data_IF_533959724590
#
_entry.id   IF_533959724590
#
_cell.length_a   1.000
_cell.length_b   1.000
_cell.length_c   1.000
_cell.angle_alpha   90.00
_cell.angle_beta   90.00
_cell.angle_gamma   90.00
#
_symmetry.space_group_name_H-M   'P 1'
#
loop_
_entity.id
_entity.type
_entity.pdbx_description
1 polymer ?
#
# COMPACT_ATOMS: atom_id res chain seq x y z
N UNK A 1 28.20 -3.97 20.01
CA UNK A 1 28.70 -5.12 19.06
C UNK A 1 27.82 -6.23 19.13
N UNK A 2 26.87 -6.77 18.56
CA UNK A 2 26.10 -7.91 18.62
C UNK A 2 24.92 -6.85 17.40
N UNK A 3 25.70 -7.76 16.27
CA UNK A 3 25.26 -7.64 14.72
C UNK A 3 23.70 -8.35 14.76
N UNK A 4 23.18 -7.17 13.93
CA UNK A 4 21.86 -7.50 13.80
C UNK A 4 21.96 -9.24 13.24
N UNK A 5 21.49 -10.06 13.74
CA UNK A 5 21.23 -11.27 13.14
C UNK A 5 20.31 -11.47 11.84
N UNK A 6 21.37 -11.13 11.06
CA UNK A 6 20.71 -11.23 9.33
C UNK A 6 19.95 -12.34 8.77
N UNK A 7 18.88 -12.60 9.15
CA UNK A 7 17.78 -14.35 8.68
C UNK A 7 18.72 -14.73 7.54
N UNK A 8 19.77 -15.92 8.07
CA UNK A 8 20.65 -16.63 6.83
C UNK A 8 19.62 -16.77 5.84
N UNK A 9 18.82 -17.21 5.76
CA UNK A 9 18.15 -17.07 4.75
C UNK A 9 17.86 -15.79 3.66
N UNK A 10 18.35 -14.79 4.23
CA UNK A 10 17.69 -12.96 3.84
C UNK A 10 19.16 -13.10 2.45
N UNK A 11 19.54 -14.17 3.01
CA UNK A 11 21.46 -13.76 1.98
C UNK A 11 21.52 -14.44 0.75
N UNK A 12 20.34 -15.93 0.95
CA UNK A 12 19.77 -16.53 -0.21
C UNK A 12 18.78 -16.12 -0.91
N UNK A 13 17.83 -15.09 -0.49
CA UNK A 13 16.32 -14.88 -1.33
C UNK A 13 16.96 -13.79 -2.31
N UNK A 14 17.90 -13.06 -1.50
CA UNK A 14 17.96 -11.43 -1.68
C UNK A 14 19.83 -11.98 -2.81
N UNK A 15 20.26 -12.83 -2.89
CA UNK A 15 21.92 -13.32 -2.64
C UNK A 15 21.63 -13.62 -4.15
N UNK A 16 21.27 -13.68 -5.58
CA UNK A 16 21.44 -14.38 -6.28
C UNK A 16 20.30 -13.59 -7.67
N UNK A 17 20.93 -12.31 -8.03
CA UNK A 17 19.78 -11.55 -9.61
C UNK A 17 18.63 -11.02 -8.82
N UNK A 18 18.84 -9.92 -9.30
CA UNK A 18 17.32 -8.65 -9.05
C UNK A 18 16.10 -9.45 -9.31
N UNK A 19 15.01 -9.08 -7.73
CA UNK A 19 13.77 -9.36 -8.08
C UNK A 19 13.01 -8.98 -9.47
N UNK A 20 13.75 -9.26 -10.22
CA UNK A 20 13.14 -9.36 -12.08
C UNK A 20 12.69 -11.02 -12.17
N UNK A 21 11.51 -11.01 -12.42
CA UNK A 21 11.11 -12.58 -12.68
C UNK A 21 11.67 -13.01 -14.45
N UNK A 22 12.26 -14.59 -13.99
CA UNK A 22 12.66 -14.50 -15.38
C UNK A 22 11.75 -15.24 -16.03
N UNK A 23 11.68 -15.17 -17.54
CA UNK A 23 10.08 -16.39 -17.80
C UNK A 23 10.20 -17.67 -17.92
N UNK A 24 9.98 -18.22 -17.15
CA UNK A 24 9.66 -19.86 -17.56
C UNK A 24 9.16 -19.91 -19.01
N UNK A 25 10.10 -20.73 -19.94
CA UNK A 25 9.62 -21.30 -21.29
C UNK A 25 8.48 -22.28 -21.29
N UNK A 26 7.99 -22.73 -20.09
CA UNK A 26 7.20 -23.76 -20.01
C UNK A 26 5.51 -23.06 -19.86
N UNK A 27 5.86 -21.84 -19.98
CA UNK A 27 4.46 -20.36 -20.18
C UNK A 27 3.73 -20.11 -21.23
N UNK A 28 4.88 -20.33 -22.57
CA UNK A 28 4.24 -19.89 -23.70
C UNK A 28 3.56 -21.15 -24.22
N UNK A 29 3.09 -22.35 -23.80
CA UNK A 29 2.42 -23.75 -24.72
C UNK A 29 1.09 -23.75 -24.09
N UNK A 30 1.04 -23.10 -22.39
CA UNK A 30 -0.20 -22.79 -21.63
C UNK A 30 -0.92 -22.03 -21.78
N UNK A 31 -0.33 -20.61 -22.40
CA UNK A 31 -1.35 -19.30 -22.43
C UNK A 31 -2.01 -19.18 -23.74
N UNK A 32 -2.06 -20.56 -24.59
CA UNK A 32 -2.65 -20.30 -25.70
C UNK A 32 -3.95 -21.33 -25.34
N UNK A 33 -4.08 -22.23 -24.63
CA UNK A 33 -5.35 -22.82 -24.09
C UNK A 33 -6.07 -22.31 -23.36
N UNK A 34 -5.32 -21.24 -22.73
CA UNK A 34 -6.55 -20.59 -21.71
C UNK A 34 -7.01 -19.39 -22.36
N UNK A 35 -6.31 -18.80 -23.32
CA UNK A 35 -6.90 -17.67 -24.03
C UNK A 35 -7.90 -18.13 -25.25
N UNK A 36 -7.85 -19.56 -25.72
CA UNK A 36 -9.18 -19.88 -26.46
C UNK A 36 -10.38 -20.16 -25.62
N UNK A 37 -10.07 -21.14 -24.28
CA UNK A 37 -11.36 -20.94 -23.74
C UNK A 37 -11.98 -19.64 -22.91
N UNK A 38 -10.94 -18.37 -23.32
CA UNK A 38 -11.56 -17.58 -22.27
C UNK A 38 -12.34 -17.01 -23.71
N UNK A 39 -12.21 -16.78 -25.19
CA UNK A 39 -12.89 -16.38 -26.13
C UNK A 39 -14.57 -16.87 -26.50
N UNK A 40 -14.29 -17.74 -26.15
CA UNK A 40 -15.71 -18.90 -26.23
C UNK A 40 -16.57 -18.52 -24.69
N UNK A 41 -16.06 -18.20 -23.63
CA UNK A 41 -16.55 -18.01 -22.54
C UNK A 41 -17.28 -16.21 -22.51
N UNK A 42 -16.13 -15.53 -23.17
CA UNK A 42 -16.69 -14.07 -23.22
C UNK A 42 -17.78 -13.75 -24.35
N UNK A 43 -17.56 -14.86 -25.62
CA UNK A 43 -18.52 -14.24 -26.75
C UNK A 43 -20.09 -14.67 -26.34
N UNK A 44 -20.14 -15.22 -24.90
CA UNK A 44 -22.11 -15.57 -24.92
C UNK A 44 -22.75 -14.28 -24.30
N UNK A 45 -22.14 -13.21 -23.79
CA UNK A 45 -22.58 -12.36 -22.81
C UNK A 45 -22.22 -10.34 -23.28
N UNK A 46 -22.22 -10.48 -23.96
CA UNK A 46 -21.89 -9.10 -24.84
C UNK A 46 -23.29 -8.10 -25.09
N UNK A 47 -23.87 -7.70 -24.38
CA UNK A 47 -25.39 -7.09 -24.52
C UNK A 47 -25.07 -5.71 -24.38
N UNK A 48 -25.66 -4.61 -25.04
CA UNK A 48 -25.37 -3.36 -24.99
C UNK A 48 -26.17 -2.94 -23.55
N UNK A 49 -27.40 -3.60 -22.89
CA UNK A 49 -27.46 -3.93 -21.80
C UNK A 49 -26.85 -3.96 -20.57
N UNK A 50 -25.62 -4.84 -20.83
CA UNK A 50 -24.79 -4.76 -19.23
C UNK A 50 -23.79 -3.79 -19.72
N UNK A 51 -23.36 -3.00 -20.25
CA UNK A 51 -22.72 -1.81 -20.57
C UNK A 51 -23.07 -0.54 -19.68
N UNK A 52 -24.83 -0.50 -20.01
CA UNK A 52 -25.71 0.44 -19.40
C UNK A 52 -25.78 0.16 -18.07
N UNK A 53 -25.66 -1.14 -17.26
CA UNK A 53 -26.26 -1.33 -16.13
C UNK A 53 -24.49 -1.71 -15.40
N UNK A 54 -23.36 -1.74 -15.44
CA UNK A 54 -22.12 -1.38 -15.14
C UNK A 54 -21.82 -0.16 -15.06
N UNK A 55 -21.97 0.54 -16.28
CA UNK A 55 -22.40 1.73 -16.66
C UNK A 55 -23.09 2.71 -15.28
N UNK A 56 -24.50 2.31 -15.49
CA UNK A 56 -25.35 2.86 -13.95
C UNK A 56 -24.81 2.26 -12.75
N UNK A 57 -24.49 1.33 -12.48
CA UNK A 57 -23.87 0.83 -11.20
C UNK A 57 -22.44 1.02 -10.61
N UNK A 58 -21.89 1.50 -12.22
CA UNK A 58 -20.36 2.52 -11.59
C UNK A 58 -20.67 3.87 -11.07
N UNK A 59 -22.02 4.21 -11.87
CA UNK A 59 -22.69 5.60 -11.62
C UNK A 59 -22.93 5.78 -9.86
N UNK A 60 -23.53 4.92 -9.85
CA UNK A 60 -24.17 4.70 -7.70
C UNK A 60 -22.96 4.52 -6.95
N UNK A 61 -21.99 3.39 -7.78
CA UNK A 61 -20.70 3.50 -6.81
C UNK A 61 -19.80 4.73 -6.14
N UNK A 62 -20.12 5.70 -7.14
CA UNK A 62 -19.57 6.99 -6.59
C UNK A 62 -20.00 7.53 -5.49
N UNK A 63 -21.08 7.23 -5.35
CA UNK A 63 -21.70 8.47 -4.18
C UNK A 63 -20.95 7.54 -2.79
N UNK A 64 -20.44 8.24 -1.81
CA UNK A 64 -19.85 8.02 -0.75
C UNK A 64 -20.95 8.63 0.77
N UNK A 65 -21.97 8.08 1.16
CA UNK A 65 -22.91 8.58 2.51
C UNK A 65 -21.54 8.63 3.70
N UNK A 66 -21.55 9.63 3.95
CA UNK A 66 -21.00 9.99 5.23
C UNK A 66 -21.68 10.73 6.73
N UNK A 67 -21.36 10.70 7.27
CA UNK A 67 -21.95 11.42 8.50
C UNK A 67 -20.74 11.91 9.28
N UNK A 68 -20.94 13.23 10.04
CA UNK A 68 -20.48 14.03 10.85
C UNK A 68 -20.84 13.57 12.15
N UNK A 69 -19.92 13.20 13.54
CA UNK A 69 -20.72 13.08 14.49
C UNK A 69 -20.64 14.43 15.31
N UNK A 70 -19.86 15.08 14.99
CA UNK A 70 -19.83 16.23 15.95
C UNK A 70 -19.51 17.32 14.73
N UNK A 71 -19.63 18.69 14.96
CA UNK A 71 -19.33 20.08 14.58
C UNK A 71 -17.81 19.79 14.03
N UNK A 72 -16.93 19.32 15.08
CA UNK A 72 -15.63 19.08 14.79
C UNK A 72 -14.98 18.58 13.42
N UNK A 73 -16.09 17.89 12.93
CA UNK A 73 -15.47 16.85 11.77
C UNK A 73 -15.15 17.71 10.69
N UNK A 74 -14.39 17.90 9.65
CA UNK A 74 -14.45 18.53 8.79
C UNK A 74 -15.32 17.52 7.37
N UNK A 75 -15.49 18.44 6.48
CA UNK A 75 -16.32 17.99 5.48
C UNK A 75 -15.51 17.32 4.39
N UNK A 76 -16.13 16.69 4.07
CA UNK A 76 -15.15 15.58 2.88
C UNK A 76 -15.72 16.45 1.82
N UNK A 77 -14.68 17.18 1.16
CA UNK A 77 -14.72 17.35 -0.64
C UNK A 77 -13.67 17.21 -1.46
N UNK A 78 -14.25 16.85 -2.58
CA UNK A 78 -12.90 16.72 -3.46
C UNK A 78 -12.19 17.69 -3.86
N UNK A 79 -10.94 17.96 -4.16
CA UNK A 79 -10.10 18.54 -5.31
C UNK A 79 -11.14 18.37 -6.51
N UNK A 80 -9.97 19.65 -7.33
CA UNK A 80 -10.47 19.76 -9.04
C UNK A 80 -10.25 18.00 -9.44
N UNK A 81 -9.06 17.20 -9.11
CA UNK A 81 -8.76 15.73 -9.74
C UNK A 81 -9.89 14.86 -9.35
N UNK A 82 -9.99 14.71 -7.78
CA UNK A 82 -10.90 14.09 -7.17
C UNK A 82 -10.46 12.50 -7.39
N UNK A 83 -9.45 12.13 -7.63
CA UNK A 83 -8.79 10.51 -8.23
C UNK A 83 -7.36 10.10 -6.86
N UNK A 84 -7.18 11.42 -6.50
CA UNK A 84 -6.18 11.16 -5.02
C UNK A 84 -6.66 11.09 -3.67
N UNK A 85 -7.83 10.68 -3.95
CA UNK A 85 -8.69 11.10 -2.57
C UNK A 85 -8.70 12.42 -2.17
N UNK A 86 -9.68 12.62 -0.87
CA UNK A 86 -10.10 13.38 -0.03
C UNK A 86 -9.57 14.06 1.22
N UNK A 87 -8.39 14.99 1.76
CA UNK A 87 -8.03 15.31 2.95
C UNK A 87 -9.20 14.76 3.90
N UNK A 88 -8.84 13.60 5.21
CA UNK A 88 -9.44 13.62 6.27
C UNK A 88 -8.50 14.49 7.31
N UNK A 89 -9.38 15.39 8.19
CA UNK A 89 -8.81 16.89 8.86
C UNK A 89 -9.43 15.80 10.47
N UNK A 90 -8.38 16.03 11.43
CA UNK A 90 -8.97 16.05 12.50
C UNK A 90 -10.22 16.90 13.49
N UNK A 91 -10.23 15.89 13.95
CA UNK A 91 -11.44 16.60 14.79
C UNK A 91 -11.19 17.02 16.59
N UNK A 92 -10.10 16.44 16.90
CA UNK A 92 -9.77 16.53 18.20
C UNK A 92 -8.06 17.06 18.22
N UNK A 93 -7.51 17.87 19.03
CA UNK A 93 -6.15 18.11 19.04
C UNK A 93 -5.42 17.03 19.28
N UNK A 94 -3.83 16.53 18.83
CA UNK A 94 -3.39 15.94 19.50
C UNK A 94 -1.94 16.06 19.68
N UNK A 95 -1.30 15.91 20.68
CA UNK A 95 0.10 16.23 20.51
C UNK A 95 1.16 14.36 20.33
N UNK A 96 1.33 14.21 19.29
CA UNK A 96 2.54 13.26 18.99
C UNK A 96 4.29 13.37 19.20
N UNK A 97 4.69 12.75 20.35
CA UNK A 97 5.51 12.85 20.96
C UNK A 97 6.87 11.92 20.08
N UNK A 98 7.97 12.42 19.99
CA UNK A 98 9.31 11.95 19.45
C UNK A 98 8.89 10.66 19.12
N UNK A 99 9.30 9.76 17.78
CA UNK A 99 9.38 8.55 18.19
C UNK A 99 7.99 7.65 18.57
N UNK A 100 7.07 7.96 18.87
CA UNK A 100 5.86 7.81 19.31
C UNK A 100 4.77 8.04 18.32
N UNK A 101 3.64 7.39 18.42
CA UNK A 101 2.35 7.58 18.10
C UNK A 101 1.21 7.90 18.46
N UNK A 102 -0.28 8.76 17.82
CA UNK A 102 -1.42 9.23 17.87
C UNK A 102 -2.18 8.34 17.21
N UNK A 103 -3.21 8.23 17.48
CA UNK A 103 -4.78 7.82 16.83
C UNK A 103 -5.76 8.77 17.17
N UNK A 104 -6.00 9.77 16.31
CA UNK A 104 -6.73 10.71 16.30
C UNK A 104 -7.90 10.64 15.54
N UNK A 105 -9.46 10.92 16.14
CA UNK A 105 -10.58 11.15 15.49
C UNK A 105 -10.85 11.89 14.41
N UNK A 106 -11.14 11.63 13.58
CA UNK A 106 -11.54 12.72 12.30
C UNK A 106 -13.00 12.88 12.51
N UNK A 107 -13.96 12.19 13.73
CA UNK A 107 -15.48 12.09 13.84
C UNK A 107 -16.46 11.96 12.05
N UNK A 108 -15.52 11.02 11.62
CA UNK A 108 -16.28 10.83 10.30
C UNK A 108 -16.94 9.46 10.70
N UNK A 109 -18.07 8.88 10.46
CA UNK A 109 -18.67 8.02 9.65
C UNK A 109 -18.30 7.86 8.29
N UNK A 110 -18.77 6.26 7.42
CA UNK A 110 -18.98 6.60 6.19
C UNK A 110 -19.03 5.08 5.96
N UNK A 111 -19.99 5.32 4.61
CA UNK A 111 -20.33 3.94 4.09
C UNK A 111 -19.42 3.59 2.85
N UNK A 112 -18.80 2.88 2.88
CA UNK A 112 -18.16 2.63 1.36
C UNK A 112 -18.89 1.44 0.63
N UNK A 113 -19.15 1.49 -0.17
CA UNK A 113 -19.68 0.64 -1.19
C UNK A 113 -18.95 -0.72 -1.31
N UNK A 114 -19.63 -1.63 -1.49
CA UNK A 114 -19.01 -3.31 -1.75
C UNK A 114 -18.40 -3.15 -3.39
N UNK A 115 -17.00 -3.71 -3.15
CA UNK A 115 -16.20 -3.99 -3.95
C UNK A 115 -15.26 -2.51 -3.93
N UNK A 116 -15.05 -1.95 -3.05
CA UNK A 116 -14.26 -0.78 -2.78
C UNK A 116 -13.72 -0.67 -1.20
N UNK A 117 -12.91 -0.43 -0.90
CA UNK A 117 -12.23 -0.06 0.25
C UNK A 117 -11.45 1.30 0.64
N UNK A 118 -11.77 1.81 1.93
CA UNK A 118 -11.07 3.32 2.08
C UNK A 118 -9.21 2.98 2.90
N UNK A 119 -8.84 3.53 1.33
CA UNK A 119 -7.41 3.87 1.62
C UNK A 119 -7.26 4.70 2.68
N UNK A 120 -6.29 5.25 4.06
CA UNK A 120 -5.85 6.27 4.42
C UNK A 120 -4.54 6.02 4.14
N UNK A 121 -4.14 7.38 3.23
CA UNK A 121 -2.35 7.27 3.01
C UNK A 121 -1.98 8.67 3.43
N UNK A 122 -1.18 8.67 3.32
CA UNK A 122 0.06 10.19 4.39
C UNK A 122 0.02 10.65 3.12
N UNK A 123 0.14 12.24 4.51
CA UNK A 123 0.36 13.91 3.45
C UNK A 123 1.77 13.47 3.12
N UNK A 124 2.29 14.49 1.68
CA UNK A 124 3.68 14.50 1.80
C UNK A 124 4.18 16.00 2.47
N UNK A 125 3.65 16.71 3.19
CA UNK A 125 3.81 17.74 3.72
C UNK A 125 4.30 17.09 5.40
N UNK A 126 3.58 16.51 5.77
CA UNK A 126 3.78 15.68 6.88
C UNK A 126 4.80 15.10 6.95
N UNK A 127 4.99 13.85 6.26
CA UNK A 127 6.22 13.30 5.70
C UNK A 127 7.29 14.17 5.50
N UNK A 128 7.57 15.43 4.84
CA UNK A 128 8.65 15.97 4.57
C UNK A 128 8.83 17.06 5.23
N UNK A 129 8.03 17.65 6.14
CA UNK A 129 7.84 18.52 7.23
C UNK A 129 8.62 18.11 8.63
N UNK A 130 8.09 16.65 9.04
CA UNK A 130 7.71 16.86 10.66
C UNK A 130 8.29 14.76 10.55
N UNK A 131 8.27 14.16 9.49
CA UNK A 131 8.77 12.40 9.22
C UNK A 131 7.72 12.00 9.87
N UNK A 132 6.35 12.62 9.73
CA UNK A 132 4.95 11.57 9.74
C UNK A 132 4.80 10.58 9.01
N UNK A 133 4.25 9.29 9.68
CA UNK A 133 4.17 8.50 8.34
C UNK A 133 2.56 8.15 8.82
N UNK A 134 1.75 7.56 8.13
CA UNK A 134 0.47 6.87 8.69
C UNK A 134 0.76 5.48 8.93
N UNK A 135 0.50 4.69 10.31
CA UNK A 135 0.67 3.17 10.85
C UNK A 135 -0.29 2.62 10.13
N UNK A 136 -1.70 2.87 9.78
CA UNK A 136 -2.72 2.18 9.17
C UNK A 136 -3.33 2.56 8.18
N UNK A 137 -3.90 1.50 7.46
CA UNK A 137 -5.01 2.34 6.04
C UNK A 137 -5.88 1.72 5.19
N UNK A 138 -6.33 0.43 6.20
CA UNK A 138 -7.75 0.05 5.64
C UNK A 138 -8.88 -0.28 6.09
N UNK A 139 -10.13 0.80 5.60
CA UNK A 139 -10.85 1.08 5.94
C UNK A 139 -11.99 -0.11 4.89
N UNK A 140 -12.82 -1.58 5.48
CA UNK A 140 -13.72 -2.23 5.02
C UNK A 140 -15.06 -1.34 4.59
N UNK A 141 -15.28 -2.02 3.75
CA UNK A 141 -16.54 -1.31 3.55
C UNK A 141 -18.17 -1.73 3.83
N UNK A 142 -17.88 -2.45 4.77
CA UNK A 142 -18.79 -2.97 6.17
C UNK A 142 -18.53 -2.21 7.87
N UNK A 143 -17.37 -1.42 7.75
CA UNK A 143 -17.10 -0.43 8.77
C UNK A 143 -18.11 0.93 8.43
N UNK A 144 -18.89 0.66 9.87
CA UNK A 144 -19.37 2.29 10.50
C UNK A 144 -18.91 2.67 11.36
N UNK A 145 -17.90 2.30 12.24
CA UNK A 145 -17.48 2.90 13.48
C UNK A 145 -16.96 4.31 12.58
N UNK A 146 -16.11 5.16 13.94
CA UNK A 146 -15.80 6.44 13.23
C UNK A 146 -14.36 6.11 12.64
N UNK A 147 -14.20 6.94 11.14
CA UNK A 147 -12.49 7.02 10.88
C UNK A 147 -12.07 7.69 12.20
N UNK A 148 -10.60 6.74 12.18
CA UNK A 148 -9.15 7.37 12.97
C UNK A 148 -8.30 7.31 11.85
N UNK A 149 -7.65 8.56 12.37
CA UNK A 149 -5.85 8.58 11.65
C UNK A 149 -4.74 7.72 12.56
N UNK A 150 -4.25 7.18 12.47
CA UNK A 150 -3.28 6.38 13.37
C UNK A 150 -1.58 7.21 12.32
N UNK A 151 -1.37 8.04 13.20
CA UNK A 151 0.37 8.40 12.46
C UNK A 151 1.57 8.51 13.79
N UNK A 152 2.54 8.11 12.60
CA UNK A 152 3.60 7.57 13.68
C UNK A 152 4.37 9.15 13.71
N UNK A 153 5.63 9.38 14.35
CA UNK A 153 6.05 10.63 14.41
C UNK A 153 7.73 9.91 14.52
N UNK A 154 8.30 9.70 13.51
CA UNK A 154 9.43 8.74 13.05
C UNK A 154 10.63 10.21 13.35
N UNK A 155 10.12 11.86 13.77
CA UNK A 155 10.77 12.77 13.73
C UNK A 155 11.57 13.07 15.36
N UNK A 156 12.50 14.12 15.48
CA UNK A 156 12.87 14.34 16.69
C UNK A 156 12.54 15.70 17.37
N UNK A 157 11.06 16.10 17.09
CA UNK A 157 10.25 16.79 17.57
C UNK A 157 8.66 16.72 17.83
N UNK A 158 8.31 17.21 19.16
CA UNK A 158 6.48 16.63 18.82
C UNK A 158 5.84 16.96 18.19
N UNK A 159 4.79 16.63 17.74
CA UNK A 159 3.86 17.22 16.20
C UNK A 159 2.93 17.59 16.82
N UNK A 160 2.25 19.07 16.72
CA UNK A 160 1.12 19.46 17.85
C UNK A 160 0.21 19.24 16.67
N UNK A 161 -1.43 18.63 16.34
CA UNK A 161 -2.36 18.53 15.63
C UNK A 161 -3.55 19.23 16.21
N UNK A 162 -3.99 20.09 15.29
CA UNK A 162 -5.35 20.89 16.16
C UNK A 162 -6.56 20.19 15.39
N UNK A 163 -7.51 20.62 15.51
CA UNK A 163 -8.92 20.45 15.28
C UNK A 163 -8.89 21.12 13.78
N UNK A 164 -9.08 20.48 12.49
CA UNK A 164 -9.49 21.07 11.27
C UNK A 164 -8.14 20.84 10.33
N UNK A 165 -6.76 20.35 11.36
CA UNK A 165 -6.01 20.41 10.81
C UNK A 165 -5.73 18.87 9.23
N UNK A 166 -5.51 18.76 8.28
CA UNK A 166 -4.97 17.83 7.41
C UNK A 166 -4.55 16.96 8.28
N UNK A 167 -4.87 15.54 8.26
CA UNK A 167 -3.85 14.72 8.84
C UNK A 167 -3.23 13.13 7.74
N UNK A 168 -4.20 12.99 6.66
CA UNK A 168 -4.31 12.02 5.99
C UNK A 168 -4.81 12.28 4.33
N UNK A 169 -5.26 11.80 3.66
CA UNK A 169 -5.84 10.97 2.21
C UNK A 169 -6.69 10.27 2.77
N UNK A 170 -8.07 9.98 2.40
CA UNK A 170 -8.97 8.84 2.05
C UNK A 170 -9.16 8.72 0.71
N UNK A 171 -8.70 7.44 0.03
CA UNK A 171 -8.86 7.26 -1.09
C UNK A 171 -9.45 5.96 -1.17
N UNK A 172 -10.64 5.90 -2.15
CA UNK A 172 -11.52 5.15 -2.78
C UNK A 172 -11.20 4.44 -3.80
N UNK A 173 -10.52 3.21 -3.68
CA UNK A 173 -9.95 2.12 -4.57
C UNK A 173 -10.97 0.85 -4.62
N UNK A 174 -10.72 0.59 -5.50
CA UNK A 174 -11.37 -0.53 -6.32
C UNK A 174 -10.53 -2.03 -6.04
N UNK A 175 -11.42 -2.41 -5.86
CA UNK A 175 -10.77 -3.84 -5.36
C UNK A 175 -11.20 -5.42 -5.96
N UNK A 176 -10.16 -6.19 -6.29
CA UNK A 176 -10.94 -7.59 -7.00
C UNK A 176 -11.47 -8.33 -5.50
N UNK A 177 -12.36 -8.94 -5.88
CA UNK A 177 -12.47 -9.78 -3.85
C UNK A 177 -11.64 -10.72 -3.48
N UNK A 178 -11.20 -10.89 -2.26
CA UNK A 178 -10.20 -11.76 -2.13
C UNK A 178 -10.53 -13.30 -2.44
N UNK A 179 -11.84 -13.87 -2.56
CA UNK A 179 -12.10 -14.90 -3.47
C UNK A 179 -11.42 -15.13 -4.50
N UNK A 180 -11.28 -14.27 -5.75
CA UNK A 180 -10.42 -14.28 -6.41
C UNK A 180 -8.65 -14.79 -6.00
N UNK A 181 -8.95 -14.90 -4.95
CA UNK A 181 -7.16 -14.89 -4.68
C UNK A 181 -7.22 -16.71 -4.94
N UNK A 182 -6.21 -17.45 -5.47
CA UNK A 182 -5.74 -19.17 -4.47
C UNK A 182 -5.07 -19.28 -4.09
N UNK A 183 -5.12 -19.43 -3.23
CA UNK A 183 -3.96 -19.99 -2.17
C UNK A 183 -3.55 -21.58 -2.51
N UNK A 184 -1.84 -21.28 -2.21
CA UNK A 184 -1.02 -22.58 -2.02
C UNK A 184 -0.29 -22.06 -0.95
N UNK A 185 -0.29 -23.97 -0.06
CA UNK A 185 0.58 -23.88 0.71
C UNK A 185 2.11 -24.30 0.04
N UNK A 186 3.44 -23.32 0.51
CA UNK A 186 4.45 -24.08 -0.05
C UNK A 186 4.76 -25.39 1.60
N UNK A 187 4.07 -25.29 2.24
CA UNK A 187 4.47 -25.99 3.83
C UNK A 187 3.12 -26.13 4.16
N UNK A 188 3.18 -27.47 5.61
CA UNK A 188 2.20 -27.62 6.23
C UNK A 188 1.53 -26.14 7.34
N UNK A 189 2.62 -25.40 7.26
CA UNK A 189 2.88 -24.49 8.43
C UNK A 189 2.20 -23.25 7.99
N UNK A 190 2.11 -23.12 6.72
CA UNK A 190 1.20 -22.20 5.94
C UNK A 190 -0.47 -22.33 6.52
N UNK A 191 -0.94 -21.37 6.79
CA UNK A 191 -2.37 -20.86 7.19
C UNK A 191 -2.95 -20.18 5.80
N UNK A 192 -3.89 -21.24 5.17
CA UNK A 192 -5.05 -20.49 4.25
C UNK A 192 -5.79 -19.13 5.04
N UNK A 193 -5.43 -17.67 4.67
CA UNK A 193 -6.16 -16.87 4.91
C UNK A 193 -7.52 -17.10 4.98
N UNK A 194 -8.81 -15.95 6.30
CA UNK A 194 -9.65 -15.98 6.41
C UNK A 194 -10.22 -14.43 6.28
N UNK A 195 -11.33 -14.19 5.96
CA UNK A 195 -11.49 -12.79 5.61
C UNK A 195 -12.49 -12.47 7.05
N UNK A 196 -12.24 -11.16 7.72
CA UNK A 196 -12.71 -10.58 9.02
C UNK A 196 -14.51 -10.37 8.77
N UNK A 197 -14.84 -10.24 7.45
CA UNK A 197 -16.11 -10.32 6.88
C UNK A 197 -16.54 -10.51 4.87
N UNK A 198 -17.69 -10.86 4.65
CA UNK A 198 -17.56 -10.59 3.24
C UNK A 198 -17.19 -9.77 2.26
N UNK A 199 -17.15 -8.35 3.14
CA UNK A 199 -17.31 -7.33 2.74
C UNK A 199 -15.51 -6.83 3.12
N UNK A 200 -15.12 -7.78 3.79
CA UNK A 200 -13.49 -7.03 4.06
C UNK A 200 -12.76 -6.75 2.82
N UNK A 201 -11.77 -6.20 2.80
CA UNK A 201 -10.62 -5.73 1.84
C UNK A 201 -9.61 -6.53 2.12
N UNK A 202 -9.37 -6.87 3.38
CA UNK A 202 -7.80 -7.51 2.99
C UNK A 202 -8.50 -8.47 3.50
N UNK A 203 -7.26 -9.88 3.20
CA UNK A 203 -7.30 -11.43 3.58
C UNK A 203 -6.83 -11.80 4.92
N UNK A 204 -6.45 -11.96 6.24
CA UNK A 204 -5.54 -11.82 6.93
C UNK A 204 -4.14 -12.82 6.54
N UNK A 205 -3.17 -12.18 6.64
CA UNK A 205 -1.99 -13.31 6.91
C UNK A 205 -1.48 -13.46 7.88
N UNK A 206 -1.02 -14.72 8.24
CA UNK A 206 -0.31 -15.50 9.55
C UNK A 206 0.68 -15.47 9.19
N UNK A 207 2.02 -15.52 10.61
CA UNK A 207 3.37 -15.80 10.85
C UNK A 207 2.96 -17.42 10.41
N UNK A 208 3.98 -18.13 9.79
CA UNK A 208 4.32 -20.03 9.65
C UNK A 208 4.99 -19.76 10.99
N UNK A 209 5.97 -19.20 11.34
CA UNK A 209 7.10 -19.66 12.06
C UNK A 209 7.08 -19.12 13.56
N UNK A 210 7.88 -19.56 14.17
CA UNK A 210 8.54 -18.68 15.81
C UNK A 210 9.26 -17.63 15.45
N UNK A 211 9.10 -16.01 15.75
CA UNK A 211 10.26 -15.14 15.93
C UNK A 211 10.28 -14.00 16.71
N UNK A 212 11.13 -12.47 16.91
CA UNK A 212 11.10 -12.08 17.63
C UNK A 212 11.59 -11.37 16.53
N UNK A 213 10.67 -9.85 16.39
CA UNK A 213 11.13 -8.68 15.58
C UNK A 213 11.62 -7.64 17.11
N UNK A 214 13.04 -7.05 16.78
CA UNK A 214 13.65 -6.52 17.65
C UNK A 214 12.76 -5.68 17.97
N UNK A 215 13.01 -4.79 19.13
CA UNK A 215 12.82 -3.32 19.43
C UNK A 215 13.60 -2.61 18.85
N UNK A 216 12.71 -1.61 18.40
CA UNK A 216 13.44 -0.54 17.20
C UNK A 216 14.09 -0.88 16.79
N UNK A 217 13.47 -2.45 15.72
CA UNK A 217 14.36 -3.04 14.71
C UNK A 217 13.39 -3.51 13.91
N UNK A 218 13.70 -4.54 12.99
CA UNK A 218 12.60 -5.76 12.11
C UNK A 218 13.48 -6.80 11.63
N UNK A 219 12.14 -7.11 11.08
CA UNK A 219 12.26 -9.10 10.98
C UNK A 219 11.21 -8.87 9.68
N UNK A 220 11.76 -10.20 8.85
CA UNK A 220 10.97 -10.85 7.79
C UNK A 220 10.44 -12.33 8.01
N UNK A 221 9.16 -12.19 8.41
CA UNK A 221 8.34 -12.80 8.43
C UNK A 221 7.95 -13.57 7.51
N UNK A 222 7.89 -14.89 7.74
CA UNK A 222 7.56 -15.93 6.57
C UNK A 222 6.06 -16.73 6.85
N UNK A 223 5.16 -16.75 5.47
CA UNK A 223 3.73 -16.98 5.74
C UNK A 223 3.91 -18.55 5.52
N UNK A 224 4.93 -19.09 4.51
CA UNK A 224 4.78 -19.77 3.56
C UNK A 224 3.83 -20.34 2.85
N UNK A 225 2.92 -19.04 2.17
CA UNK A 225 1.65 -18.87 1.27
C UNK A 225 2.08 -18.39 0.10
N UNK A 226 1.31 -19.15 -1.21
CA UNK A 226 1.85 -18.74 -2.19
C UNK A 226 0.18 -17.95 -2.47
N UNK A 227 0.09 -17.07 -3.82
CA UNK A 227 -1.28 -16.49 -3.58
C UNK A 227 -0.86 -16.51 -5.40
N UNK A 228 -1.80 -17.24 -5.93
CA UNK A 228 -2.40 -16.69 -7.46
C UNK A 228 -3.91 -15.62 -7.68
N UNK A 229 -3.40 -14.80 -8.55
CA UNK A 229 -4.45 -14.18 -8.79
C UNK A 229 -4.58 -13.34 -10.04
N UNK A 230 -5.70 -12.84 -10.61
CA UNK A 230 -5.47 -12.02 -12.44
C UNK A 230 -4.41 -11.12 -12.40
N UNK A 231 -4.51 -10.95 -14.05
CA UNK A 231 -2.75 -10.31 -14.31
C UNK A 231 -3.38 -8.45 -14.26
N UNK A 232 -4.80 -8.55 -14.16
CA UNK A 232 -5.12 -6.86 -14.32
C UNK A 232 -4.87 -6.11 -12.42
N UNK A 233 -4.22 -7.09 -11.51
CA UNK A 233 -3.96 -6.13 -10.10
C UNK A 233 -2.39 -7.15 -9.56
N UNK A 234 -2.93 -7.02 -8.46
CA UNK A 234 -1.51 -6.79 -7.95
C UNK A 234 -1.71 -7.33 -6.41
N UNK A 235 -1.34 -7.45 -5.81
CA UNK A 235 -1.31 -7.97 -3.83
C UNK A 235 -0.73 -6.92 -3.25
N UNK A 236 -1.87 -6.14 -2.34
CA UNK A 236 -0.64 -5.34 -1.35
C UNK A 236 -0.86 -5.76 0.20
N UNK A 237 0.59 -5.95 0.28
CA UNK A 237 0.58 -6.67 2.04
C UNK A 237 0.55 -5.35 2.71
N UNK A 238 -0.66 -5.36 3.59
CA UNK A 238 -1.15 -3.94 4.01
C UNK A 238 -0.71 -4.04 6.13
N UNK A 239 -0.61 -3.00 6.40
CA UNK A 239 -0.70 -3.29 7.83
C UNK A 239 -1.77 -3.48 8.55
N UNK A 240 -1.94 -4.25 9.76
CA UNK A 240 -3.15 -4.50 10.64
C UNK A 240 -3.28 -3.43 11.58
N UNK A 241 -3.91 -2.22 11.79
CA UNK A 241 -4.37 -1.37 12.65
C UNK A 241 -4.11 -1.86 14.19
N UNK A 242 -4.50 -2.95 14.67
CA UNK A 242 -4.54 -3.49 16.21
C UNK A 242 -2.92 -3.46 16.43
N UNK A 243 -2.02 -4.19 15.41
CA UNK A 243 -0.64 -4.35 15.55
C UNK A 243 -0.11 -2.84 15.62
N UNK A 244 -0.35 -2.35 14.60
CA UNK A 244 0.30 -0.76 14.52
C UNK A 244 -0.33 0.12 15.82
N UNK A 245 -1.45 0.27 15.93
CA UNK A 245 -1.52 1.16 17.64
C UNK A 245 -1.10 0.40 18.67
N UNK A 246 -1.11 -1.10 18.93
CA UNK A 246 -0.90 -0.92 20.08
C UNK A 246 0.33 -2.04 20.87
N UNK A 247 0.55 -2.56 19.68
CA UNK A 247 2.23 -3.06 19.28
C UNK A 247 3.18 -1.92 18.45
N UNK A 248 2.88 -1.18 17.89
CA UNK A 248 3.75 -0.40 17.36
C UNK A 248 4.71 -0.84 15.93
N UNK A 249 3.92 -1.91 15.37
CA UNK A 249 4.35 -2.17 14.50
C UNK A 249 3.53 -2.07 12.70
N UNK A 250 4.63 -1.60 12.05
CA UNK A 250 4.55 -1.43 10.73
C UNK A 250 4.67 -2.44 9.62
N UNK A 251 4.32 -2.40 8.88
CA UNK A 251 3.96 -3.31 7.71
C UNK A 251 5.27 -3.02 6.67
N UNK A 252 6.60 -2.67 6.10
CA UNK A 252 7.44 -2.08 4.91
C UNK A 252 7.17 -2.97 3.86
N UNK A 253 7.37 -2.62 2.75
CA UNK A 253 7.56 -2.93 1.22
C UNK A 253 5.85 -3.34 1.14
N UNK A 254 5.55 -4.69 0.47
CA UNK A 254 4.43 -5.14 0.37
C UNK A 254 3.42 -4.91 -0.60
N UNK A 255 4.71 -4.86 -2.10
CA UNK A 255 3.46 -5.04 -3.08
C UNK A 255 4.56 -6.81 -3.68
N UNK A 256 3.16 -7.34 -3.99
CA UNK A 256 3.15 -9.02 -4.47
C UNK A 256 2.70 -9.13 -6.25
N UNK A 257 3.21 -9.81 -6.74
CA UNK A 257 2.70 -9.69 -8.26
C UNK A 257 2.73 -11.42 -8.81
N UNK A 258 1.17 -11.81 -9.25
CA UNK A 258 0.30 -12.47 -9.04
C UNK A 258 1.14 -13.81 -10.47
N UNK A 259 2.47 -13.05 -10.72
CA UNK A 259 3.47 -14.22 -11.94
C UNK A 259 4.20 -14.58 -10.79
N UNK A 260 4.49 -14.29 -9.65
CA UNK A 260 5.55 -14.71 -8.38
C UNK A 260 5.04 -15.80 -7.25
N UNK A 261 4.97 -16.95 -7.84
CA UNK A 261 4.58 -18.06 -7.71
C UNK A 261 5.86 -18.42 -5.92
N UNK A 262 6.26 -17.88 -5.63
CA UNK A 262 6.82 -17.01 -4.33
C UNK A 262 6.34 -17.34 -2.64
N UNK A 263 6.39 -18.06 -2.10
CA UNK A 263 6.05 -17.31 -0.27
C UNK A 263 6.00 -15.59 -0.21
N UNK A 264 4.70 -15.27 -0.27
CA UNK A 264 4.92 -14.40 0.75
C UNK A 264 5.60 -13.92 2.05
N UNK A 265 6.88 -12.83 2.01
CA UNK A 265 7.63 -12.47 2.77
C UNK A 265 6.00 -11.30 3.49
N UNK A 266 6.42 -11.28 4.96
CA UNK A 266 6.04 -9.48 5.57
C UNK A 266 6.93 -9.34 6.09
N UNK A 267 7.27 -8.21 5.92
CA UNK A 267 8.54 -7.44 6.38
C UNK A 267 7.73 -6.17 7.40
N UNK A 268 8.19 -6.61 8.88
CA UNK A 268 7.57 -6.14 10.14
C UNK A 268 8.34 -5.16 10.79
N UNK A 269 8.14 -3.85 10.62
CA UNK A 269 9.32 -2.59 11.40
C UNK A 269 8.53 -2.62 13.23
N UNK A 270 9.11 -3.02 13.88
CA UNK A 270 8.85 -2.94 15.79
C UNK A 270 9.90 -1.09 15.69
N UNK A 271 8.77 -0.29 15.91
CA UNK A 271 8.69 0.81 16.04
C UNK A 271 8.68 1.33 17.93
N UNK A 272 8.84 0.25 18.45
CA UNK A 272 8.11 0.10 20.22
C UNK A 272 9.85 -0.12 21.12
N UNK A 273 9.82 0.33 21.81
CA UNK A 273 11.26 -0.31 22.98
C UNK A 273 10.97 -1.63 23.35
N UNK A 274 10.04 -2.32 23.10
CA UNK A 274 10.11 -4.13 23.85
C UNK A 274 10.32 -4.46 22.75
N UNK A 275 10.68 -5.78 22.54
CA UNK A 275 10.90 -7.15 21.59
C UNK A 275 8.94 -7.76 21.27
N UNK A 276 8.68 -7.50 19.82
CA UNK A 276 7.31 -8.26 19.46
C UNK A 276 8.13 -9.85 19.57
N UNK A 277 7.10 -10.67 20.09
CA UNK A 277 7.21 -11.91 19.67
C UNK A 277 6.05 -12.39 19.03
N UNK A 278 6.69 -13.06 17.83
CA UNK A 278 5.48 -13.53 16.81
C UNK A 278 5.25 -14.97 17.09
N UNK A 279 4.01 -15.54 17.29
CA UNK A 279 3.84 -17.19 17.22
C UNK A 279 3.64 -17.48 15.88
N UNK A 280 3.75 -19.08 15.35
CA UNK A 280 2.99 -19.50 14.35
C UNK A 280 1.27 -19.26 14.47
N UNK A 281 0.93 -18.92 13.39
CA UNK A 281 -0.53 -18.66 13.15
C UNK A 281 -1.20 -17.20 13.99
N UNK A 282 -0.27 -16.55 14.37
CA UNK A 282 0.15 -14.75 14.54
C UNK A 282 -0.54 -14.07 13.03
N UNK A 283 -1.57 -13.42 13.32
CA UNK A 283 -2.29 -12.52 12.05
C UNK A 283 -0.90 -11.47 12.50
N UNK A 284 -0.31 -11.41 11.52
CA UNK A 284 0.99 -10.03 11.28
C UNK A 284 0.69 -8.67 10.41
N UNK A 285 -0.37 -9.59 9.15
CA UNK A 285 -0.64 -8.73 8.17
C UNK A 285 -1.63 -9.23 7.59
N UNK A 286 -2.33 -7.59 6.57
CA UNK A 286 -3.49 -8.36 5.31
C UNK A 286 -3.30 -7.91 3.91
N UNK A 287 -3.75 -8.58 3.47
CA UNK A 287 -3.21 -9.12 1.55
C UNK A 287 -4.82 -8.75 1.18
N UNK A 288 -4.37 -7.27 0.45
CA UNK A 288 -5.49 -6.54 -0.23
C UNK A 288 -5.09 -6.67 -2.04
N UNK A 289 -5.98 -7.27 -2.35
CA UNK A 289 -5.82 -7.35 -4.05
C UNK A 289 -6.55 -6.54 -4.86
N UNK A 290 -5.39 -5.62 -5.11
CA UNK A 290 -5.71 -4.33 -5.71
C UNK A 290 -5.95 -4.14 -7.28
N UNK A 291 -6.66 -3.16 -8.35
CA UNK A 291 -6.52 -3.07 -9.50
C UNK A 291 -5.59 -1.93 -9.94
N UNK A 292 -4.91 -2.36 -11.03
CA UNK A 292 -4.04 -1.72 -11.28
C UNK A 292 -3.72 -1.51 -12.93
N UNK A 293 -2.84 -0.66 -13.39
CA UNK A 293 -3.17 -0.43 -14.83
C UNK A 293 -2.71 -1.23 -15.84
N UNK A 294 -3.33 -1.94 -16.93
CA UNK A 294 -3.53 -2.92 -18.05
C UNK A 294 -1.97 -2.39 -18.93
N UNK A 295 -1.38 -4.05 -18.90
CA UNK A 295 -0.52 -3.55 -19.77
C UNK A 295 -0.73 -3.59 -21.41
N UNK A 296 -1.08 -2.77 -21.68
CA UNK A 296 -1.77 -2.25 -23.16
C UNK A 296 -1.90 -1.11 -23.34
N UNK A 297 -1.15 -0.09 -22.72
CA UNK A 297 -1.76 1.21 -23.03
C UNK A 297 -0.36 2.12 -22.35
N UNK A 298 1.26 1.50 -22.32
CA UNK A 298 2.22 2.28 -21.61
C UNK A 298 3.34 1.84 -22.49
N UNK A 299 4.44 2.18 -22.74
CA UNK A 299 5.66 1.24 -23.05
C UNK A 299 6.57 0.51 -21.99
N UNK A 300 6.81 -0.80 -22.16
CA UNK A 300 7.72 -1.62 -20.87
C UNK A 300 9.44 -0.84 -20.84
N UNK A 301 9.43 0.17 -20.27
CA UNK A 301 10.62 0.81 -20.16
C UNK A 301 10.55 0.93 -19.04
N UNK A 302 11.83 1.77 -18.53
CA UNK A 302 12.13 2.13 -17.48
C UNK A 302 11.72 3.96 -16.76
N UNK A 303 11.55 4.07 -15.97
CA UNK A 303 10.73 5.52 -15.43
C UNK A 303 12.53 6.48 -15.33
N UNK A 304 13.06 7.10 -16.71
CA UNK A 304 14.65 7.34 -16.44
C UNK A 304 14.17 9.30 -16.18
N UNK A 305 14.80 9.43 -15.23
CA UNK A 305 14.89 10.99 -14.95
C UNK A 305 15.43 11.37 -16.58
N UNK A 306 14.72 12.60 -16.36
CA UNK A 306 14.99 13.81 -17.85
C UNK A 306 16.00 14.39 -17.10
N UNK A 307 16.87 15.08 -17.82
CA UNK A 307 18.29 15.68 -17.49
C UNK A 307 17.99 16.91 -17.45
N UNK A 308 18.45 18.33 -17.03
CA UNK A 308 17.71 19.61 -16.65
C UNK A 308 17.74 20.29 -18.52
N UNK A 309 18.02 19.59 -19.61
CA UNK A 309 17.53 19.54 -20.79
C UNK A 309 16.23 18.99 -21.27
N UNK A 310 15.82 17.90 -20.34
CA UNK A 310 14.85 17.35 -20.93
C UNK A 310 15.61 16.01 -21.64
N UNK A 311 16.17 15.94 -22.04
CA UNK A 311 17.06 14.31 -22.64
C UNK A 311 17.31 13.31 -21.26
N UNK A 312 16.52 12.28 -22.11
CA UNK A 312 16.96 10.82 -21.43
C UNK A 312 18.30 10.25 -21.59
N UNK A 313 18.98 9.69 -20.36
CA UNK A 313 20.40 9.45 -20.17
C UNK A 313 20.59 7.89 -20.99
N UNK A 314 21.61 7.99 -22.19
CA UNK A 314 21.69 7.01 -22.69
C UNK A 314 21.92 5.48 -22.24
N UNK A 315 22.48 5.49 -21.28
CA UNK A 315 22.05 4.02 -20.47
C UNK A 315 21.24 2.74 -20.80
N UNK A 316 21.09 2.12 -21.89
CA UNK A 316 19.85 1.17 -21.94
C UNK A 316 20.79 -0.26 -21.04
N UNK A 317 20.35 -0.30 -19.60
CA UNK A 317 20.04 -1.39 -19.49
C UNK A 317 18.84 -2.30 -19.63
N UNK A 318 19.26 -3.08 -20.77
CA UNK A 318 18.34 -4.21 -21.18
C UNK A 318 17.71 -5.00 -19.69
N UNK A 319 16.36 -4.55 -19.54
CA UNK A 319 15.23 -5.09 -18.69
C UNK A 319 14.70 -6.22 -20.04
N UNK A 320 14.47 -7.68 -18.71
CA UNK A 320 14.38 -8.70 -19.97
C UNK A 320 12.70 -8.62 -20.85
N UNK A 321 13.14 -8.40 -21.75
CA UNK A 321 12.02 -8.91 -22.68
C UNK A 321 10.50 -9.58 -22.30
N UNK A 322 9.67 -8.79 -22.21
CA UNK A 322 8.40 -8.83 -21.51
C UNK A 322 7.92 -9.05 -20.29
N UNK A 323 8.63 -7.91 -19.97
CA UNK A 323 7.57 -8.12 -18.11
C UNK A 323 6.43 -6.94 -18.61
N UNK A 324 5.55 -7.73 -17.98
CA UNK A 324 4.14 -6.85 -18.19
C UNK A 324 3.73 -5.61 -17.32
N UNK A 325 4.33 -4.50 -17.82
CA UNK A 325 3.69 -3.25 -17.85
C UNK A 325 3.51 -2.08 -16.55
N UNK A 326 3.86 -3.03 -15.02
CA UNK A 326 3.08 -2.99 -13.95
C UNK A 326 4.07 -2.09 -13.21
N UNK A 327 5.34 -1.85 -13.45
CA UNK A 327 6.28 -1.78 -12.79
C UNK A 327 7.18 -0.44 -13.29
N UNK A 328 7.31 1.23 -12.72
CA UNK A 328 7.88 2.03 -13.19
C UNK A 328 9.36 2.28 -12.46
N UNK A 329 10.57 1.64 -12.03
CA UNK A 329 11.22 1.32 -11.00
C UNK A 329 11.73 2.52 -11.13
N UNK A 330 11.87 3.72 -9.96
CA UNK A 330 12.59 5.16 -9.78
C UNK A 330 14.03 5.03 -9.54
N UNK A 331 14.73 6.02 -10.21
CA UNK A 331 15.79 6.04 -9.92
C UNK A 331 16.60 7.18 -9.52
N UNK A 332 17.73 7.24 -8.82
CA UNK A 332 18.00 8.58 -7.92
C UNK A 332 18.79 8.99 -8.96
N UNK A 333 18.58 10.71 -9.51
CA UNK A 333 18.92 11.60 -10.07
C UNK A 333 20.62 11.90 -9.82
N UNK A 334 20.68 11.76 -8.08
CA UNK A 334 22.38 12.42 -7.48
C UNK A 334 22.01 11.10 -6.51
N UNK A 335 23.28 11.48 -6.39
CA UNK A 335 24.50 10.88 -5.04
C UNK A 335 23.83 11.72 -4.09
N UNK A 336 23.03 10.77 -3.10
CA UNK A 336 22.74 11.14 -1.70
C UNK A 336 23.09 10.55 -0.47
N UNK A 337 23.12 10.89 0.57
CA UNK A 337 22.83 10.23 2.22
C UNK A 337 21.85 10.24 2.97
N UNK A 338 21.26 9.21 3.35
CA UNK A 338 19.72 9.60 4.28
C UNK A 338 20.75 8.93 5.90
N UNK A 339 20.72 9.95 6.41
CA UNK A 339 21.62 9.80 8.06
C UNK A 339 20.17 8.39 8.56
N UNK A 340 20.99 7.92 9.52
CA UNK A 340 20.50 7.16 10.13
C UNK A 340 18.98 7.91 10.91
N UNK A 341 18.55 7.29 11.21
CA UNK A 341 17.03 7.86 11.85
C UNK A 341 16.38 8.68 10.77
N UNK A 342 16.85 9.37 9.98
CA UNK A 342 16.47 10.69 9.14
C UNK A 342 16.07 10.23 8.00
N UNK A 343 15.91 11.22 7.35
CA UNK A 343 14.82 11.47 6.20
C UNK A 343 15.74 11.88 5.09
N UNK A 344 15.39 12.01 3.67
CA UNK A 344 15.60 12.64 2.37
C UNK A 344 14.40 12.82 1.52
N UNK A 345 14.50 13.92 0.85
CA UNK A 345 13.45 14.29 -0.01
C UNK A 345 14.37 14.33 -1.49
N UNK A 346 13.96 13.56 -2.41
CA UNK A 346 14.86 13.81 -3.77
C UNK A 346 13.92 14.09 -4.79
N UNK A 347 14.11 15.30 -5.49
CA UNK A 347 13.32 15.94 -6.86
C UNK A 347 13.31 14.92 -8.03
N UNK A 348 12.25 14.23 -8.07
CA UNK A 348 12.22 13.39 -9.44
C UNK A 348 11.17 14.22 -10.66
N UNK A 349 11.56 13.79 -11.66
CA UNK A 349 10.86 14.18 -12.79
C UNK A 349 10.49 13.03 -13.81
N UNK A 350 9.85 12.33 -13.90
CA UNK A 350 9.09 11.92 -15.31
C UNK A 350 8.22 11.82 -16.10
N UNK A 351 8.61 11.87 -17.72
CA UNK A 351 7.70 12.08 -18.59
C UNK A 351 6.87 10.78 -18.78
N UNK A 352 5.87 10.96 -17.67
CA UNK A 352 5.18 9.59 -17.87
C UNK A 352 3.46 10.36 -17.81
N UNK A 353 2.58 9.82 -18.15
CA UNK A 353 1.31 10.31 -18.56
C UNK A 353 0.71 9.37 -17.39
N UNK A 354 -0.06 9.33 -16.26
CA UNK A 354 -0.96 8.84 -15.16
C UNK A 354 -2.38 8.47 -16.30
N UNK A 355 -2.83 7.36 -16.50
CA UNK A 355 -3.38 6.93 -17.11
C UNK A 355 -4.76 7.10 -16.33
N UNK A 356 -5.75 7.34 -17.44
CA UNK A 356 -7.42 7.80 -16.88
C UNK A 356 -7.71 6.99 -16.14
N UNK A 357 -8.64 7.53 -15.11
CA UNK A 357 -8.71 6.73 -13.67
C UNK A 357 -8.06 6.80 -12.90
N UNK A 358 -7.14 6.75 -12.73
CA UNK A 358 -5.87 6.22 -12.00
C UNK A 358 -4.84 6.85 -11.34
N UNK A 359 -4.42 6.91 -10.18
CA UNK A 359 -3.28 7.84 -9.26
C UNK A 359 -1.93 7.06 -9.70
N UNK A 360 -0.89 7.66 -9.18
CA UNK A 360 0.50 7.61 -8.86
C UNK A 360 0.53 7.09 -7.74
N UNK A 361 0.96 5.95 -7.58
CA UNK A 361 1.38 5.05 -5.84
C UNK A 361 3.09 5.07 -6.02
N UNK A 362 3.90 6.02 -5.30
CA UNK A 362 5.61 5.45 -5.33
C UNK A 362 5.13 4.40 -3.80
N UNK A 363 5.83 3.17 -3.66
CA UNK A 363 5.89 2.18 -2.91
C UNK A 363 7.29 1.97 -3.29
N UNK A 364 7.77 1.67 -1.25
CA UNK A 364 9.07 1.27 -1.32
C UNK A 364 9.31 0.04 -2.08
N UNK A 365 10.94 -0.03 -2.30
CA UNK A 365 11.59 -1.44 -2.71
C UNK A 365 11.99 -2.51 -1.71
N UNK A 366 10.87 -3.76 -1.71
CA UNK A 366 11.11 -4.36 -0.61
C UNK A 366 12.50 -5.11 -0.30
N UNK A 367 13.61 -5.29 -1.11
CA UNK A 367 14.85 -5.19 -0.53
C UNK A 367 15.76 -4.47 -0.11
N UNK A 368 15.49 -2.90 -0.25
CA UNK A 368 16.00 -1.83 0.44
C UNK A 368 15.37 -1.57 1.80
N UNK A 369 13.89 -2.01 1.74
CA UNK A 369 13.15 -2.06 3.15
C UNK A 369 14.04 -2.72 4.04
N UNK A 370 13.80 -4.40 3.57
CA UNK A 370 14.78 -5.36 4.30
C UNK A 370 16.80 -5.41 4.18
N UNK A 371 16.96 -4.45 3.38
CA UNK A 371 18.57 -4.63 3.65
C UNK A 371 19.15 -3.11 4.65
N UNK A 372 18.36 -2.18 4.01
CA UNK A 372 18.86 -0.79 4.70
C UNK A 372 17.67 0.00 5.32
N UNK A 373 16.60 -0.83 5.56
CA UNK A 373 15.51 -0.26 6.91
C UNK A 373 14.86 0.85 5.93
N UNK A 374 14.93 0.85 4.85
CA UNK A 374 14.74 2.56 3.64
C UNK A 374 13.00 2.10 3.66
N UNK A 375 12.31 3.08 3.70
CA UNK A 375 10.98 3.18 3.70
C UNK A 375 9.95 4.56 3.02
N UNK A 376 9.33 4.41 2.46
CA UNK A 376 8.68 5.66 1.28
C UNK A 376 7.95 6.19 2.18
N UNK A 377 7.94 7.35 3.00
CA UNK A 377 7.06 8.44 3.41
C UNK A 377 5.75 8.65 3.24
N UNK A 378 5.82 9.44 1.83
CA UNK A 378 4.55 9.58 1.01
C UNK A 378 4.16 8.74 -0.11
N UNK A 379 3.47 9.78 -1.13
CA UNK A 379 3.11 9.12 -2.14
C UNK A 379 1.95 8.50 -2.76
N UNK A 380 1.26 9.51 -2.94
CA UNK A 380 0.06 9.68 -3.86
C UNK A 380 0.00 10.71 -4.58
N UNK A 381 0.57 10.94 -6.04
CA UNK A 381 0.37 11.75 -6.61
C UNK A 381 -0.74 11.93 -7.61
N UNK A 382 -1.18 12.66 -8.41
CA UNK A 382 -2.02 12.94 -9.98
C UNK A 382 -1.25 13.20 -10.97
N UNK A 383 0.19 13.87 -10.89
CA UNK A 383 0.90 14.22 -12.18
C UNK A 383 1.91 13.83 -11.41
N UNK A 384 3.16 13.20 -12.28
CA UNK A 384 4.66 12.14 -11.78
C UNK A 384 5.44 13.19 -12.67
N UNK A 385 5.06 14.18 -12.97
CA UNK A 385 6.07 15.26 -14.01
C UNK A 385 6.99 15.47 -13.34
N UNK A 386 6.99 16.04 -11.85
CA UNK A 386 7.70 16.54 -11.04
C UNK A 386 7.27 16.19 -9.56
N UNK A 387 7.66 15.34 -8.87
CA UNK A 387 7.20 15.40 -7.28
C UNK A 387 8.76 15.34 -6.79
N UNK A 388 8.00 15.11 -5.38
CA UNK A 388 9.64 14.94 -4.17
C UNK A 388 9.02 13.94 -3.70
N UNK A 389 10.74 13.10 -3.93
CA UNK A 389 10.56 11.54 -3.42
C UNK A 389 11.10 11.35 -1.83
N UNK A 390 10.18 11.31 -0.90
CA UNK A 390 10.46 11.21 0.63
C UNK A 390 10.69 9.85 0.81
N UNK A 391 12.07 9.62 1.05
CA UNK A 391 12.79 8.30 1.71
C UNK A 391 13.06 9.07 3.16
N UNK A 392 12.26 7.30 4.07
CA UNK A 392 13.06 7.69 5.47
C UNK A 392 13.78 6.69 5.87
N UNK A 393 14.96 6.89 6.54
CA UNK A 393 15.75 5.40 7.00
C UNK A 393 15.63 5.36 8.47
N UNK A 394 14.80 3.88 8.38
CA UNK A 394 14.42 3.25 10.01
C UNK A 394 16.10 3.32 10.70
N UNK A 395 16.73 2.41 9.88
CA UNK A 395 17.75 1.79 10.59
C UNK A 395 18.90 2.78 11.50
N UNK A 396 20.05 2.34 11.88
CA UNK A 396 20.78 2.84 12.70
C UNK A 396 22.14 3.51 12.37
N UNK A 397 22.27 3.02 10.78
CA UNK A 397 23.64 3.32 10.20
C UNK A 397 23.02 4.32 8.93
N UNK A 398 23.90 5.13 8.66
CA UNK A 398 23.55 6.09 7.38
C UNK A 398 23.55 5.43 5.47
N UNK A 399 22.64 5.79 4.74
CA UNK A 399 22.83 4.94 4.01
C UNK A 399 22.82 5.77 2.43
N UNK A 400 24.22 5.87 1.97
CA UNK A 400 24.38 5.95 0.60
C UNK A 400 23.58 5.52 -0.55
N UNK A 401 22.93 6.79 -1.61
CA UNK A 401 22.30 6.56 -2.67
C UNK A 401 23.35 6.54 -4.15
N UNK A 402 23.84 6.27 -4.67
CA UNK A 402 24.76 6.61 -5.73
C UNK A 402 23.14 6.82 -6.82
N UNK A 403 23.68 7.86 -7.77
CA UNK A 403 22.96 8.64 -9.03
C UNK A 403 22.59 7.51 -9.81
N UNK A 404 21.89 7.21 -10.61
CA UNK A 404 21.15 5.90 -11.14
C UNK A 404 20.23 4.64 -10.34
N UNK A 405 21.04 4.69 -8.80
CA UNK A 405 20.29 3.32 -8.07
C UNK A 405 18.75 3.22 -7.78
N UNK A 406 18.21 2.22 -8.28
CA UNK A 406 16.75 1.92 -8.07
C UNK A 406 16.31 2.06 -6.61
N UNK A 407 15.67 3.37 -6.14
CA UNK A 407 14.88 4.22 -4.87
C UNK A 407 13.76 3.45 -4.81
N UNK A 408 12.73 3.70 -5.21
CA UNK A 408 11.62 3.41 -5.06
C UNK A 408 11.13 2.59 -6.29
N UNK A 409 9.55 2.39 -6.86
CA UNK A 409 8.64 1.66 -7.60
C UNK A 409 7.44 2.30 -7.49
N UNK A 410 7.03 3.31 -9.07
CA UNK A 410 5.91 3.41 -9.25
C UNK A 410 4.86 2.40 -9.31
N UNK A 411 3.58 2.75 -8.94
CA UNK A 411 2.55 2.08 -9.66
C UNK A 411 1.41 2.64 -9.73
N UNK A 412 0.58 2.73 -11.22
CA UNK A 412 -0.52 3.05 -11.63
C UNK A 412 -1.87 2.41 -10.58
N UNK A 413 -2.27 3.04 -9.64
CA UNK A 413 -3.60 2.53 -9.16
C UNK A 413 -4.61 2.91 -9.53
N UNK A 414 -5.89 1.82 -10.31
CA UNK A 414 -7.06 2.07 -9.96
C UNK A 414 -8.20 2.74 -8.91
N UNK A 415 -8.27 4.50 -9.05
CA UNK A 415 -9.42 4.85 -7.91
C UNK A 415 -10.64 5.65 -8.60
N UNK A 416 -11.50 5.67 -8.03
CA UNK A 416 -12.49 6.40 -8.07
C UNK A 416 -12.59 7.83 -7.96
N UNK A 417 -12.86 8.55 -8.37
CA UNK A 417 -13.78 10.51 -8.01
C UNK A 417 -14.72 10.00 -7.20
N UNK A 418 -14.96 9.98 -6.13
CA UNK A 418 -16.16 9.62 -4.94
C UNK A 418 -16.84 10.68 -5.24
N UNK A 419 -18.14 10.94 -5.01
CA UNK A 419 -18.95 12.47 -4.53
C UNK A 419 -19.08 11.92 -3.34
N UNK A 420 -19.12 12.56 -2.19
CA UNK A 420 -18.99 12.11 -0.36
C UNK A 420 -20.72 12.77 -0.49
N UNK A 421 -21.53 12.02 0.05
CA UNK A 421 -22.97 12.87 0.25
C UNK A 421 -22.86 12.72 1.89
N UNK A 422 -23.00 13.85 2.67
CA UNK A 422 -23.70 14.02 3.94
C UNK A 422 -24.87 13.88 4.09
N UNK A 423 -24.84 13.08 4.88
CA UNK A 423 -26.29 12.20 5.69
C UNK A 423 -26.20 12.44 7.55
N UNK A 424 -27.29 12.20 7.37
CA UNK A 424 -27.52 12.87 9.34
C UNK A 424 -27.52 11.09 10.23
N UNK A 425 -27.68 10.02 9.01
CA UNK A 425 -27.29 8.95 9.17
C UNK A 425 -27.26 7.97 8.51
N UNK A 426 -26.07 6.94 8.93
CA UNK A 426 -25.55 5.40 8.11
C UNK A 426 -26.70 4.39 7.85
N UNK A 427 -26.84 3.50 6.89
CA UNK A 427 -27.29 2.12 7.53
C UNK A 427 -26.49 1.29 7.93
N UNK A 428 -27.02 0.32 8.90
CA UNK A 428 -26.16 -0.32 9.84
C UNK A 428 -25.84 -1.71 8.85
N UNK A 429 -24.53 -2.05 9.75
CA UNK A 429 -23.86 -3.19 8.63
C UNK A 429 -23.81 -3.89 10.26
N UNK A 430 -23.74 -5.46 9.81
CA UNK A 430 -23.45 -6.49 10.29
C UNK A 430 -22.23 -6.46 11.68
N UNK A 431 -21.35 -5.84 10.68
CA UNK A 431 -19.82 -5.46 11.68
C UNK A 431 -20.16 -4.28 12.67
N UNK A 432 -20.92 -3.07 11.77
CA UNK A 432 -21.14 -2.23 12.50
C UNK A 432 -20.04 -1.36 12.81
N UNK A 433 -19.74 -0.91 14.24
CA UNK A 433 -18.41 0.15 15.15
C UNK A 433 -17.78 -0.95 15.60
N UNK A 434 -17.81 -2.43 15.19
CA UNK A 434 -16.60 -3.21 15.90
C UNK A 434 -15.39 -2.62 15.68
N UNK A 435 -14.32 -2.75 15.99
CA UNK A 435 -12.80 -2.10 16.47
C UNK A 435 -12.46 -1.39 15.65
N UNK A 436 -11.67 -0.79 15.64
CA UNK A 436 -10.26 -0.09 14.89
C UNK A 436 -9.89 -1.03 13.60
N UNK A 437 -10.48 -0.42 12.55
CA UNK A 437 -10.27 -1.23 10.87
C UNK A 437 -9.45 -2.71 10.86
N UNK A 438 -10.31 -3.18 9.98
CA UNK A 438 -10.20 -5.23 9.78
C UNK A 438 -10.44 -5.66 11.03
N UNK A 439 -10.28 -4.67 12.05
CA UNK A 439 -9.63 -5.95 13.18
C UNK A 439 -10.83 -5.96 14.45
N UNK A 440 -12.16 -5.42 14.32
CA UNK A 440 -12.75 -5.88 15.20
C UNK A 440 -12.82 -5.67 16.82
N UNK A 441 -11.33 -5.59 17.34
CA UNK A 441 -11.58 -5.35 18.76
C UNK A 441 -11.38 -3.59 19.03
N UNK A 442 -11.93 -3.49 20.19
CA UNK A 442 -11.76 -2.01 20.63
C UNK A 442 -10.57 -1.76 21.42
N UNK A 443 -10.00 0.06 20.51
CA UNK A 443 -8.87 0.29 21.09
C UNK A 443 -9.25 0.83 22.86
N UNK A 444 -8.45 0.29 23.51
CA UNK A 444 -8.63 0.82 24.74
C UNK A 444 -7.91 1.88 25.04
#
# INVERSE_FOLDING_TARGET
MEVVKKCPRLLTLCGERFYYPRPCRRLSQMSSALAENNKQIVADVEGPKKKAIVEATQQHCRQIPYTRISEAAGRLENEESGIAGVEMRAAEEAVIQPKDKACISTDIQMAIPAGFYGRVAPLDSLAQNHMIQTGAGVIDADYRGTVKILLFNHGTEAVTVRPGEAIAKMIIEEIHAPSEIQWDKADENAVIPTLGSAAAAGADLTSAEECIVPARGQFVVETNLVARFPNDCYGRVAPRSGLAAKKFIHVGGGACWGEDIKPILVLLFNHSDTDFKVAPGDRIAQFVLQKAASSGSVPDEVAENVDENGDVPSKKRKCGEEAPLKFRGIVSPMDVTIEAKGKVTIPIQLQETIPEGHYARIAPLFQRACRESIDVGGGVHTSVDNFDLILFNYGSEDVKIEKDEFIAQLIFEKATKPVFELRETLEETARGAGGFGSTGVKAS
#
